data_IF_163494897929
#
_entry.id   IF_163494897929
#
_cell.length_a   1.000
_cell.length_b   1.000
_cell.length_c   1.000
_cell.angle_alpha   90.00
_cell.angle_beta   90.00
_cell.angle_gamma   90.00
#
_symmetry.space_group_name_H-M   'P 1'
#
loop_
_entity.id
_entity.type
_entity.pdbx_description
1 polymer ?
#
# COMPACT_ATOMS: atom_id res chain seq x y z
N UNK A 1 -26.60 -10.19 14.36
CA UNK A 1 -26.19 -9.58 13.06
C UNK A 1 -25.16 -9.75 11.96
N UNK A 2 -24.50 -11.22 12.55
CA UNK A 2 -23.83 -11.64 11.02
C UNK A 2 -24.61 -12.46 9.76
N UNK A 3 -25.65 -12.80 10.34
CA UNK A 3 -26.72 -13.45 9.18
C UNK A 3 -27.23 -12.66 8.34
N UNK A 4 -27.56 -11.15 8.77
CA UNK A 4 -28.33 -10.18 7.79
C UNK A 4 -26.99 -9.73 6.66
N UNK A 5 -25.76 -10.10 7.07
CA UNK A 5 -24.46 -9.38 6.38
C UNK A 5 -24.40 -10.54 5.62
N UNK A 6 -24.54 -12.18 6.29
CA UNK A 6 -24.41 -13.16 5.25
C UNK A 6 -25.37 -13.14 4.08
N UNK A 7 -26.35 -13.23 4.27
CA UNK A 7 -27.72 -12.72 3.41
C UNK A 7 -27.46 -11.79 2.37
N UNK A 8 -26.98 -10.57 2.51
CA UNK A 8 -26.88 -9.58 1.81
C UNK A 8 -26.10 -9.50 0.88
N UNK A 9 -24.72 -10.16 1.55
CA UNK A 9 -23.16 -10.43 0.30
C UNK A 9 -24.16 -11.86 -0.56
N UNK A 10 -24.90 -12.82 0.03
CA UNK A 10 -25.08 -14.30 -0.89
C UNK A 10 -26.23 -13.51 -1.54
N UNK A 11 -26.91 -12.31 -1.45
CA UNK A 11 -28.04 -11.54 -2.28
C UNK A 11 -27.69 -11.04 -3.12
N UNK A 12 -26.72 -10.05 -2.94
CA UNK A 12 -25.72 -9.54 -3.78
C UNK A 12 -25.03 -10.11 -4.80
N UNK A 13 -24.32 -11.39 -4.31
CA UNK A 13 -23.74 -12.55 -5.30
C UNK A 13 -24.80 -12.72 -6.52
N UNK A 14 -26.06 -13.54 -5.77
CA UNK A 14 -27.02 -14.15 -6.73
C UNK A 14 -27.66 -13.07 -7.23
N UNK A 15 -27.50 -11.69 -7.34
CA UNK A 15 -27.92 -9.97 -7.88
C UNK A 15 -26.88 -9.77 -9.24
N UNK A 16 -25.57 -9.83 -8.47
CA UNK A 16 -24.55 -9.79 -9.51
C UNK A 16 -24.54 -11.17 -10.47
N UNK A 17 -24.67 -12.79 -10.39
CA UNK A 17 -24.79 -13.55 -11.10
C UNK A 17 -25.82 -13.54 -12.01
N UNK A 18 -27.17 -12.95 -11.34
CA UNK A 18 -28.40 -13.41 -12.52
C UNK A 18 -28.23 -12.07 -12.98
N UNK A 19 -27.52 -11.22 -12.61
CA UNK A 19 -27.44 -9.54 -14.13
C UNK A 19 -26.07 -10.00 -15.06
N UNK A 20 -24.88 -11.11 -14.27
CA UNK A 20 -24.03 -11.10 -15.41
C UNK A 20 -24.92 -12.32 -16.33
N UNK A 21 -25.72 -12.97 -15.82
CA UNK A 21 -26.07 -14.45 -16.50
C UNK A 21 -27.11 -13.53 -18.04
N UNK A 22 -28.07 -12.44 -17.25
CA UNK A 22 -28.68 -12.24 -18.48
C UNK A 22 -28.02 -10.94 -19.17
N UNK A 23 -26.63 -10.16 -19.12
CA UNK A 23 -26.19 -9.51 -19.64
C UNK A 23 -25.21 -10.82 -20.59
N UNK A 24 -24.76 -12.20 -20.25
CA UNK A 24 -24.46 -13.50 -21.40
C UNK A 24 -25.40 -13.53 -22.70
N UNK A 25 -26.77 -13.32 -22.04
CA UNK A 25 -27.44 -13.95 -23.23
C UNK A 25 -28.30 -12.58 -23.63
N UNK A 26 -27.93 -11.33 -23.51
CA UNK A 26 -28.37 -10.23 -24.26
C UNK A 26 -27.87 -8.78 -24.65
N UNK A 27 -26.34 -8.99 -24.37
CA UNK A 27 -25.23 -8.34 -25.20
C UNK A 27 -24.11 -9.21 -25.70
N UNK A 28 -24.52 -9.68 -27.23
CA UNK A 28 -22.88 -9.84 -28.11
C UNK A 28 -21.61 -9.30 -27.84
N UNK A 29 -20.61 -9.97 -27.38
CA UNK A 29 -19.76 -9.42 -27.23
C UNK A 29 -19.27 -8.40 -28.00
N UNK A 30 -19.81 -8.23 -29.35
CA UNK A 30 -20.10 -7.00 -30.09
C UNK A 30 -20.66 -5.61 -29.81
N UNK A 31 -21.80 -5.83 -29.28
CA UNK A 31 -22.26 -4.55 -28.44
C UNK A 31 -21.55 -3.98 -27.50
N UNK A 32 -20.72 -4.66 -26.47
CA UNK A 32 -20.24 -4.07 -25.34
C UNK A 32 -18.83 -3.77 -26.20
N UNK A 33 -18.16 -4.08 -26.88
CA UNK A 33 -17.04 -3.38 -27.83
C UNK A 33 -17.11 -2.39 -28.79
N UNK A 34 -18.31 -2.26 -28.75
CA UNK A 34 -18.74 -1.17 -29.77
C UNK A 34 -18.94 -0.15 -28.75
N UNK A 35 -19.35 -0.42 -27.63
CA UNK A 35 -19.72 0.84 -26.47
C UNK A 35 -18.53 0.75 -25.72
N UNK A 36 -17.92 0.09 -25.45
CA UNK A 36 -16.41 0.72 -25.04
C UNK A 36 -15.39 1.43 -26.21
N UNK A 37 -15.66 1.15 -28.10
CA UNK A 37 -14.98 1.73 -28.71
C UNK A 37 -15.88 3.29 -28.67
N UNK A 38 -16.92 3.55 -28.45
CA UNK A 38 -17.60 4.86 -28.78
C UNK A 38 -17.99 5.49 -28.08
N UNK A 39 -17.64 5.03 -26.76
CA UNK A 39 -17.67 6.40 -25.66
C UNK A 39 -16.18 7.10 -25.67
N UNK A 40 -16.36 8.46 -25.90
CA UNK A 40 -15.88 9.37 -25.74
C UNK A 40 -16.00 9.71 -24.58
N UNK A 41 -15.21 8.83 -23.20
CA UNK A 41 -15.53 9.11 -22.38
C UNK A 41 -15.85 10.64 -21.51
N UNK A 42 -14.90 11.66 -22.04
CA UNK A 42 -15.02 13.35 -21.74
C UNK A 42 -16.83 13.39 -22.01
N UNK A 43 -17.27 13.27 -22.60
CA UNK A 43 -18.58 13.90 -23.21
C UNK A 43 -19.66 13.69 -21.91
N UNK A 44 -19.22 12.62 -21.20
CA UNK A 44 -20.79 12.05 -20.15
C UNK A 44 -20.99 12.75 -18.85
N UNK A 45 -20.45 13.61 -18.58
CA UNK A 45 -20.58 14.55 -17.52
C UNK A 45 -20.18 13.92 -16.16
N UNK A 46 -21.40 13.80 -15.45
CA UNK A 46 -21.31 13.40 -13.63
C UNK A 46 -22.14 12.47 -13.90
N UNK A 47 -23.02 11.73 -15.03
CA UNK A 47 -24.20 10.92 -15.12
C UNK A 47 -23.97 9.76 -14.10
N UNK A 48 -24.86 8.83 -13.77
CA UNK A 48 -25.45 7.35 -13.04
C UNK A 48 -24.71 6.64 -14.42
N UNK A 49 -25.05 7.23 -15.51
CA UNK A 49 -24.41 5.72 -16.69
C UNK A 49 -22.68 5.74 -16.18
N UNK A 50 -22.18 6.92 -15.95
CA UNK A 50 -20.57 6.58 -15.49
C UNK A 50 -19.78 5.93 -14.76
N UNK A 51 -20.89 6.10 -13.35
CA UNK A 51 -21.14 5.30 -12.38
C UNK A 51 -21.16 3.63 -12.67
N UNK A 52 -22.37 3.72 -13.46
CA UNK A 52 -21.77 2.02 -13.57
C UNK A 52 -21.30 1.58 -14.55
N UNK A 53 -20.83 2.12 -15.56
CA UNK A 53 -19.41 1.89 -16.34
C UNK A 53 -18.03 0.94 -15.19
N UNK A 54 -18.57 2.28 -14.71
CA UNK A 54 -17.08 2.03 -13.59
C UNK A 54 -16.81 1.06 -12.49
N UNK A 55 -18.33 0.69 -12.25
CA UNK A 55 -18.53 -0.43 -11.22
C UNK A 55 -18.45 -1.59 -12.00
N UNK A 56 -18.90 -2.09 -13.81
CA UNK A 56 -18.47 -2.94 -14.27
C UNK A 56 -17.38 -3.39 -14.77
N UNK A 57 -16.37 -2.04 -14.73
CA UNK A 57 -14.98 -2.43 -15.28
C UNK A 57 -14.44 -2.71 -14.36
N UNK A 58 -14.70 -2.90 -13.03
CA UNK A 58 -14.12 -3.22 -11.89
C UNK A 58 -14.43 -4.57 -11.58
N UNK A 59 -16.04 -5.18 -11.87
CA UNK A 59 -16.10 -6.35 -11.68
C UNK A 59 -15.55 -6.95 -12.79
N UNK A 60 -15.14 -6.59 -13.43
CA UNK A 60 -14.87 -7.16 -15.07
C UNK A 60 -13.18 -7.79 -14.84
N UNK A 61 -12.37 -6.68 -14.19
CA UNK A 61 -11.20 -6.90 -14.22
C UNK A 61 -11.02 -7.47 -12.64
N UNK A 62 -11.65 -8.06 -12.34
CA UNK A 62 -11.51 -8.82 -11.13
C UNK A 62 -11.72 -10.23 -10.94
N UNK A 63 -13.17 -10.71 -11.81
CA UNK A 63 -13.92 -11.54 -11.79
C UNK A 63 -13.54 -12.55 -12.88
N UNK A 64 -13.04 -11.50 -14.18
CA UNK A 64 -13.14 -12.40 -15.47
C UNK A 64 -11.83 -13.07 -15.74
N UNK A 65 -10.80 -12.72 -14.91
CA UNK A 65 -8.98 -13.59 -15.43
C UNK A 65 -9.70 -15.09 -13.97
N UNK A 66 -10.22 -14.98 -12.97
CA UNK A 66 -10.31 -16.10 -12.12
C UNK A 66 -10.89 -17.11 -12.74
N UNK A 67 -12.71 -16.56 -13.85
CA UNK A 67 -13.35 -17.94 -13.84
C UNK A 67 -12.51 -18.30 -15.12
N UNK A 68 -11.51 -17.47 -16.36
CA UNK A 68 -11.08 -18.14 -17.60
C UNK A 68 -9.66 -18.62 -16.92
N UNK A 69 -9.01 -19.07 -16.06
CA UNK A 69 -7.81 -19.21 -15.69
C UNK A 69 -7.56 -20.64 -16.53
N UNK A 70 -8.38 -21.40 -16.41
CA UNK A 70 -8.64 -22.70 -16.47
C UNK A 70 -8.97 -23.23 -18.12
N UNK A 71 -9.05 -21.68 -19.12
CA UNK A 71 -9.58 -22.52 -20.39
C UNK A 71 -7.83 -21.91 -21.15
N UNK A 72 -7.09 -21.28 -21.04
CA UNK A 72 -5.71 -21.13 -21.44
C UNK A 72 -4.82 -21.81 -21.41
N UNK A 73 -4.09 -22.30 -22.20
CA UNK A 73 -3.00 -23.03 -22.58
C UNK A 73 -1.96 -22.19 -22.16
N UNK A 74 -0.89 -22.75 -21.06
CA UNK A 74 0.44 -21.88 -20.32
C UNK A 74 -0.13 -20.49 -19.43
N UNK A 75 -1.35 -20.34 -19.66
CA UNK A 75 -1.83 -19.44 -18.88
C UNK A 75 -1.46 -17.63 -19.17
N UNK A 76 -1.44 -17.87 -20.27
CA UNK A 76 -1.35 -16.15 -20.92
C UNK A 76 -2.41 -15.92 -21.74
N UNK A 77 -3.06 -15.16 -21.53
CA UNK A 77 -4.34 -14.07 -22.07
C UNK A 77 -4.46 -13.08 -22.27
N UNK A 78 -5.36 -12.57 -23.62
CA UNK A 78 -5.64 -10.84 -23.31
C UNK A 78 -7.14 -10.71 -22.82
N UNK A 79 -7.19 -9.53 -21.88
CA UNK A 79 -7.96 -8.92 -21.09
C UNK A 79 -8.31 -7.91 -22.07
N UNK A 80 -10.04 -7.27 -22.23
CA UNK A 80 -10.06 -5.86 -22.69
C UNK A 80 -10.83 -5.34 -21.36
N UNK A 81 -10.08 -4.41 -20.89
CA UNK A 81 -10.73 -4.03 -19.12
C UNK A 81 -10.16 -2.67 -19.31
N UNK A 82 -10.33 -1.51 -20.00
CA UNK A 82 -10.16 -0.33 -20.09
C UNK A 82 -9.07 0.15 -20.97
N UNK A 83 -8.45 -0.56 -21.38
CA UNK A 83 -7.67 -1.23 -22.47
C UNK A 83 -7.37 -2.51 -22.76
N UNK A 84 -6.34 -2.89 -23.66
CA UNK A 84 -5.52 -4.46 -23.83
C UNK A 84 -4.72 -4.49 -22.71
N UNK A 85 -4.87 -5.76 -22.15
CA UNK A 85 -4.03 -6.01 -20.76
C UNK A 85 -3.67 -7.47 -20.86
N UNK A 86 -2.92 -7.88 -21.44
CA UNK A 86 -1.80 -9.38 -21.31
C UNK A 86 -1.85 -9.58 -19.65
N UNK A 87 -2.73 -11.06 -19.82
CA UNK A 87 -2.88 -11.65 -18.55
C UNK A 87 -1.75 -12.70 -18.43
N UNK A 88 -0.49 -12.88 -17.83
CA UNK A 88 0.53 -14.00 -17.80
C UNK A 88 -0.09 -15.14 -15.78
N UNK A 89 -0.53 -15.85 -16.28
CA UNK A 89 -0.55 -16.50 -15.24
C UNK A 89 -0.14 -17.96 -14.59
N UNK A 90 1.19 -18.15 -15.62
CA UNK A 90 2.81 -18.84 -15.32
C UNK A 90 3.80 -18.77 -14.47
N UNK A 91 3.70 -19.33 -13.56
CA UNK A 91 4.98 -18.75 -12.28
C UNK A 91 6.05 -19.14 -13.50
N UNK A 92 6.87 -20.01 -13.98
CA UNK A 92 7.57 -19.59 -14.56
C UNK A 92 7.87 -18.90 -16.01
N UNK A 93 7.08 -18.52 -16.65
CA UNK A 93 6.65 -16.93 -17.41
C UNK A 93 6.66 -15.76 -16.30
N UNK A 94 6.03 -16.02 -15.64
CA UNK A 94 6.12 -14.46 -14.67
C UNK A 94 7.81 -14.13 -14.18
N UNK A 95 8.54 -15.71 -13.71
CA UNK A 95 9.68 -15.03 -13.58
C UNK A 95 10.87 -15.04 -14.91
N UNK A 96 10.75 -15.55 -15.41
CA UNK A 96 11.19 -14.88 -17.28
C UNK A 96 10.83 -13.24 -17.41
N UNK A 97 9.56 -12.89 -17.00
CA UNK A 97 9.09 -11.48 -17.16
C UNK A 97 9.76 -10.96 -16.82
N UNK A 98 10.18 -11.15 -15.54
CA UNK A 98 10.76 -10.48 -14.01
C UNK A 98 12.11 -10.27 -14.49
N UNK A 99 12.89 -11.06 -14.50
CA UNK A 99 14.18 -11.38 -15.06
C UNK A 99 14.63 -10.29 -16.25
N UNK A 100 13.59 -10.14 -17.63
CA UNK A 100 13.55 -9.37 -18.20
C UNK A 100 13.25 -8.15 -18.33
N UNK A 101 13.17 -7.32 -17.03
CA UNK A 101 12.89 -6.09 -16.38
C UNK A 101 13.04 -5.04 -17.32
N UNK A 102 14.43 -5.00 -17.45
CA UNK A 102 15.34 -3.76 -18.74
C UNK A 102 13.98 -3.42 -20.17
N UNK A 103 13.08 -4.76 -20.46
CA UNK A 103 12.09 -4.57 -22.11
C UNK A 103 10.74 -3.86 -21.45
N UNK A 104 10.52 -4.10 -20.06
CA UNK A 104 9.00 -3.52 -19.36
C UNK A 104 9.12 -2.53 -19.00
N UNK A 105 8.07 -1.40 -19.62
CA UNK A 105 7.84 -0.13 -18.39
C UNK A 105 7.30 -0.24 -17.85
N UNK A 106 7.45 -0.19 -16.46
CA UNK A 106 6.43 -0.43 -15.44
C UNK A 106 6.28 1.24 -14.42
N UNK A 107 7.48 1.73 -15.41
CA UNK A 107 7.39 2.93 -14.02
C UNK A 107 6.57 4.15 -14.28
N UNK A 108 6.09 4.46 -15.46
CA UNK A 108 4.54 4.98 -15.81
C UNK A 108 3.65 4.48 -15.18
N UNK A 109 3.39 3.77 -14.69
CA UNK A 109 2.27 3.11 -14.21
C UNK A 109 2.40 3.63 -12.77
N UNK A 110 3.28 3.03 -12.14
CA UNK A 110 3.96 3.55 -10.51
C UNK A 110 3.57 5.50 -10.70
N UNK A 111 4.52 6.36 -11.35
CA UNK A 111 4.13 7.92 -11.14
C UNK A 111 2.53 8.10 -11.49
N UNK A 112 1.93 7.41 -12.08
CA UNK A 112 0.34 8.00 -12.70
C UNK A 112 -0.20 7.38 -11.60
N UNK A 113 -0.25 6.25 -10.79
CA UNK A 113 -0.76 6.09 -9.48
C UNK A 113 -0.15 6.99 -8.60
N UNK A 114 0.64 6.93 -7.83
CA UNK A 114 1.30 8.30 -7.03
C UNK A 114 0.98 9.40 -7.48
N UNK A 115 0.58 10.30 -8.35
CA UNK A 115 0.46 11.07 -8.83
C UNK A 115 -0.81 11.63 -8.56
N UNK A 116 -2.02 10.89 -8.95
CA UNK A 116 -3.34 10.46 -8.81
C UNK A 116 -3.46 10.82 -7.15
N UNK A 117 -2.98 9.50 -6.76
CA UNK A 117 -3.11 9.21 -5.50
C UNK A 117 -2.84 10.86 -4.30
N UNK A 118 -1.98 11.03 -4.67
CA UNK A 118 -0.96 12.70 -3.97
C UNK A 118 -2.05 13.68 -4.40
N UNK A 119 -2.58 13.77 -5.28
CA UNK A 119 -3.52 14.90 -6.50
C UNK A 119 -2.90 15.52 -7.12
N UNK A 120 -1.67 15.31 -7.52
CA UNK A 120 -1.08 15.92 -8.33
C UNK A 120 -1.53 16.86 -9.06
N UNK A 121 -1.25 17.85 -9.27
CA UNK A 121 -1.85 19.26 -10.55
C UNK A 121 -1.23 18.24 -11.77
N UNK A 122 -1.77 18.70 -13.00
CA UNK A 122 -1.35 18.20 -14.38
C UNK A 122 0.07 18.43 -14.86
N UNK A 123 0.42 19.84 -14.54
CA UNK A 123 2.24 19.70 -14.72
C UNK A 123 2.84 19.34 -13.60
N UNK A 124 2.36 19.11 -12.30
CA UNK A 124 3.69 18.40 -11.49
C UNK A 124 4.05 17.29 -12.23
N UNK A 125 2.92 16.24 -12.39
CA UNK A 125 2.50 15.34 -12.90
C UNK A 125 3.34 14.70 -14.35
N UNK A 126 3.30 16.08 -15.25
CA UNK A 126 4.27 15.86 -16.95
C UNK A 126 6.03 15.97 -16.27
N UNK A 127 6.19 16.76 -14.77
CA UNK A 127 7.56 16.83 -14.72
C UNK A 127 7.66 15.45 -13.65
N UNK A 128 6.91 14.64 -13.47
CA UNK A 128 7.31 13.26 -12.70
C UNK A 128 7.68 12.30 -13.97
N UNK A 129 7.30 12.32 -14.98
CA UNK A 129 6.95 11.32 -16.60
C UNK A 129 8.08 11.87 -16.95
N UNK A 130 9.40 13.13 -16.72
CA UNK A 130 10.60 12.78 -17.17
C UNK A 130 11.39 11.94 -17.22
N UNK A 131 11.70 11.48 -18.14
CA UNK A 131 12.68 10.08 -18.13
C UNK A 131 11.78 8.67 -17.55
N UNK A 132 10.87 8.50 -17.55
CA UNK A 132 10.26 7.48 -17.17
C UNK A 132 10.15 6.31 -18.18
N UNK A 133 10.58 6.90 -19.34
CA UNK A 133 10.47 6.04 -20.31
C UNK A 133 12.25 5.25 -20.35
N UNK A 134 12.15 3.99 -20.54
CA UNK A 134 13.45 3.05 -20.53
C UNK A 134 14.20 3.50 -21.44
N UNK A 135 13.81 4.13 -22.70
CA UNK A 135 15.17 4.73 -23.92
C UNK A 135 16.21 5.94 -23.22
N UNK A 136 15.26 6.67 -22.11
CA UNK A 136 16.53 7.52 -21.46
C UNK A 136 17.08 7.21 -20.36
N UNK A 137 16.40 6.08 -19.96
CA UNK A 137 16.94 5.31 -18.73
C UNK A 137 19.02 5.30 -19.09
N UNK A 138 19.50 6.51 -18.50
CA UNK A 138 21.47 7.01 -18.30
C UNK A 138 21.83 8.20 -18.59
N UNK A 139 20.77 8.69 -19.35
CA UNK A 139 21.00 10.62 -19.74
C UNK A 139 20.59 11.14 -18.18
N UNK A 140 20.88 10.43 -17.18
CA UNK A 140 21.24 11.26 -16.04
C UNK A 140 19.12 12.16 -15.80
N UNK A 141 18.58 12.10 -16.64
CA UNK A 141 16.76 12.06 -15.97
C UNK A 141 16.24 11.42 -16.12
N UNK A 142 15.48 11.07 -14.90
CA UNK A 142 14.54 10.47 -14.56
C UNK A 142 13.90 10.18 -12.94
N UNK A 143 13.08 10.50 -12.75
CA UNK A 143 12.23 10.61 -11.40
C UNK A 143 12.40 9.40 -10.76
N UNK A 144 12.12 8.50 -11.62
CA UNK A 144 11.69 7.18 -11.18
C UNK A 144 12.56 6.09 -10.75
N UNK A 145 13.76 6.25 -11.43
CA UNK A 145 14.88 5.22 -10.93
C UNK A 145 16.12 6.00 -10.14
N UNK A 146 16.18 7.22 -10.15
CA UNK A 146 16.70 8.13 -9.08
C UNK A 146 16.34 7.75 -7.88
N UNK A 147 14.77 7.42 -8.09
CA UNK A 147 14.16 7.26 -6.62
C UNK A 147 14.20 5.60 -6.46
N UNK A 148 14.30 5.37 -7.08
CA UNK A 148 14.11 3.37 -7.20
C UNK A 148 15.74 3.12 -6.45
N UNK A 149 17.21 3.85 -6.84
CA UNK A 149 17.71 3.59 -6.24
C UNK A 149 18.43 3.97 -4.73
N UNK A 150 17.52 4.91 -4.35
CA UNK A 150 17.55 5.44 -3.30
C UNK A 150 17.21 4.58 -2.10
N UNK A 151 15.68 3.99 -2.95
CA UNK A 151 14.58 3.52 -1.73
C UNK A 151 15.54 1.83 -1.77
N UNK A 152 16.25 1.60 -2.42
CA UNK A 152 17.27 -0.03 -2.45
C UNK A 152 18.10 0.18 -1.45
N UNK A 153 18.87 1.52 -1.84
CA UNK A 153 20.00 1.42 -0.88
C UNK A 153 20.01 1.87 0.31
N UNK A 154 18.94 2.60 0.85
CA UNK A 154 18.07 2.95 2.01
C UNK A 154 17.64 1.67 2.77
N UNK A 155 16.89 0.82 1.85
CA UNK A 155 15.92 -0.02 2.95
C UNK A 155 17.06 -1.46 2.89
N UNK A 156 18.39 -1.65 1.84
CA UNK A 156 18.68 -2.39 2.19
C UNK A 156 19.50 -2.72 3.74
N UNK A 157 19.74 -4.16 3.96
CA UNK A 157 20.66 -4.55 5.13
C UNK A 157 21.64 -3.50 5.26
N UNK A 158 21.95 -3.04 6.06
CA UNK A 158 23.64 -1.89 6.63
C UNK A 158 22.32 -0.73 7.93
N UNK A 159 23.70 -0.10 8.21
CA UNK A 159 23.10 1.24 8.80
C UNK A 159 22.09 1.96 9.04
N UNK A 160 21.28 2.15 7.65
CA UNK A 160 20.39 3.00 7.48
C UNK A 160 19.00 2.59 7.97
N UNK A 161 18.90 0.65 7.12
CA UNK A 161 17.62 0.33 7.88
C UNK A 161 17.74 0.19 9.33
N UNK A 162 18.81 -0.17 10.09
CA UNK A 162 19.30 -0.22 11.30
C UNK A 162 18.76 0.82 11.92
N UNK A 163 18.76 2.26 12.44
CA UNK A 163 18.75 3.50 12.51
C UNK A 163 17.21 3.70 12.87
N UNK A 164 16.45 3.28 10.95
CA UNK A 164 14.88 3.07 11.13
C UNK A 164 14.48 2.00 11.52
N UNK A 165 14.80 0.74 12.02
CA UNK A 165 14.65 -0.02 12.70
C UNK A 165 14.35 0.41 14.69
N UNK A 166 15.60 1.00 14.50
CA UNK A 166 15.46 1.48 16.28
C UNK A 166 14.20 2.57 16.45
N UNK A 167 13.97 3.39 15.83
CA UNK A 167 13.12 4.70 15.48
C UNK A 167 11.85 3.77 15.43
N UNK A 168 11.21 3.14 14.72
CA UNK A 168 10.16 2.15 15.02
C UNK A 168 9.71 1.68 16.09
N UNK A 169 10.73 0.72 16.79
CA UNK A 169 10.90 0.04 18.10
C UNK A 169 10.84 1.55 19.06
N UNK A 170 11.06 2.33 18.39
CA UNK A 170 10.97 3.29 20.23
C UNK A 170 9.66 4.21 19.94
N UNK A 171 9.00 4.00 18.93
CA UNK A 171 7.88 4.61 18.79
C UNK A 171 6.72 3.78 18.97
N UNK A 172 7.30 2.56 18.55
CA UNK A 172 6.23 1.06 18.98
C UNK A 172 5.60 1.14 20.81
N UNK A 173 6.67 1.64 21.44
CA UNK A 173 6.62 1.55 22.97
C UNK A 173 5.71 1.42 23.45
N UNK A 174 5.10 2.98 23.96
CA UNK A 174 3.93 3.38 24.33
C UNK A 174 2.83 3.19 24.22
N UNK A 175 2.40 2.60 22.55
CA UNK A 175 0.99 1.82 22.20
C UNK A 175 1.54 -0.05 22.66
N UNK A 176 2.46 -0.68 22.85
CA UNK A 176 2.84 -1.87 24.02
C UNK A 176 2.69 -1.49 25.62
N UNK A 177 3.21 -0.58 26.13
CA UNK A 177 2.93 -0.01 27.25
C UNK A 177 1.35 0.41 27.97
N UNK A 178 0.95 1.30 26.66
CA UNK A 178 -0.55 1.13 26.63
C UNK A 178 -1.92 -0.15 27.11
N UNK A 179 -1.38 -0.93 26.01
CA UNK A 179 -1.52 -2.15 25.75
C UNK A 179 -1.42 -3.17 27.02
N UNK A 180 -0.38 -3.10 27.85
CA UNK A 180 -0.15 -3.83 28.93
C UNK A 180 -0.92 -3.01 30.25
N UNK A 181 -0.99 -1.80 30.59
CA UNK A 181 -1.71 -1.21 31.29
C UNK A 181 -3.27 -1.40 30.91
N UNK A 182 -3.76 -1.74 29.44
CA UNK A 182 -5.45 -2.06 29.46
C UNK A 182 -5.39 -3.53 30.00
N UNK A 183 -4.74 -4.64 29.71
CA UNK A 183 -4.83 -5.74 30.42
C UNK A 183 -4.93 -5.96 31.90
N UNK A 184 -3.56 -5.39 32.38
CA UNK A 184 -3.58 -5.37 33.76
C UNK A 184 -4.74 -4.32 34.66
N UNK A 185 -5.62 -3.74 34.06
CA UNK A 185 -6.92 -2.93 34.69
C UNK A 185 -8.19 -3.37 34.52
N UNK A 186 -7.81 -5.14 33.91
CA UNK A 186 -9.04 -5.60 33.17
C UNK A 186 -9.84 -5.12 32.11
N UNK A 187 -9.26 -4.11 31.78
CA UNK A 187 -9.68 -3.91 30.08
C UNK A 187 -9.70 -4.77 29.11
N UNK A 188 -10.49 -5.69 28.87
CA UNK A 188 -9.86 -7.06 28.49
C UNK A 188 -9.98 -7.13 26.67
N UNK A 189 -10.69 -6.11 25.86
CA UNK A 189 -11.04 -6.23 24.60
C UNK A 189 -10.14 -4.76 23.55
N UNK A 190 -9.55 -5.32 23.11
CA UNK A 190 -9.17 -4.73 21.86
C UNK A 190 -9.10 -4.55 20.16
N UNK A 191 -9.64 -3.45 20.07
CA UNK A 191 -9.76 -3.86 18.09
C UNK A 191 -8.53 -3.99 17.79
N UNK A 192 -8.22 -5.34 17.05
CA UNK A 192 -6.52 -5.22 16.35
C UNK A 192 -6.84 -4.83 15.54
N UNK A 193 -7.52 -4.32 14.70
CA UNK A 193 -7.04 -3.47 13.29
C UNK A 193 -7.47 -2.14 13.55
N UNK A 194 -7.64 -1.49 14.75
CA UNK A 194 -7.94 0.05 14.95
C UNK A 194 -6.64 0.00 15.84
N UNK A 195 -6.29 -0.59 16.86
CA UNK A 195 -4.69 -0.73 17.69
C UNK A 195 -3.38 -0.45 16.65
N UNK A 196 -3.47 -1.74 15.47
CA UNK A 196 -2.75 -2.00 14.37
C UNK A 196 -2.47 -0.59 13.57
N UNK A 197 -3.92 0.03 12.89
CA UNK A 197 -4.19 0.91 12.44
C UNK A 197 -3.07 2.47 13.05
N UNK A 198 -3.10 2.45 14.09
CA UNK A 198 -2.63 3.85 14.86
C UNK A 198 -1.33 3.75 15.34
N UNK A 199 -0.68 2.09 15.48
CA UNK A 199 0.61 1.61 16.06
C UNK A 199 1.29 2.14 14.62
N UNK A 200 0.94 1.20 13.91
CA UNK A 200 2.00 1.24 12.60
C UNK A 200 2.04 2.41 11.96
N UNK A 201 0.95 3.46 11.49
CA UNK A 201 1.14 4.88 11.10
C UNK A 201 2.10 5.71 11.85
N UNK A 202 2.13 5.52 13.48
CA UNK A 202 3.04 6.43 14.44
C UNK A 202 4.36 5.62 13.76
N UNK A 203 4.65 4.51 14.10
CA UNK A 203 5.95 3.88 14.23
C UNK A 203 6.37 3.47 12.85
N UNK A 204 5.61 3.56 12.03
CA UNK A 204 6.78 3.19 10.19
C UNK A 204 6.75 4.51 10.15
N UNK A 205 5.77 5.49 10.71
CA UNK A 205 6.08 6.78 9.87
C UNK A 205 7.49 7.79 10.85
N UNK A 206 7.56 7.07 12.46
CA UNK A 206 9.08 7.62 12.91
C UNK A 206 10.36 6.95 12.53
N UNK A 207 10.36 5.73 11.91
CA UNK A 207 11.20 4.81 11.39
C UNK A 207 11.70 5.54 9.85
N UNK A 208 10.14 5.98 9.07
CA UNK A 208 10.66 6.60 7.74
C UNK A 208 10.67 7.78 7.28
N UNK A 209 10.53 8.69 8.30
CA UNK A 209 10.50 10.29 8.45
C UNK A 209 11.26 10.76 9.51
N UNK A 210 11.87 9.83 10.68
CA UNK A 210 11.68 10.77 11.84
C UNK A 210 10.99 11.01 12.62
N UNK A 211 11.63 12.04 14.26
CA UNK A 211 10.98 11.90 14.72
C UNK A 211 9.70 13.49 14.69
N UNK A 212 10.56 14.24 13.67
CA UNK A 212 9.54 15.25 13.63
C UNK A 212 8.43 14.88 12.62
N UNK A 213 8.52 13.47 12.22
CA UNK A 213 7.18 13.20 11.27
C UNK A 213 5.80 14.16 11.22
N UNK A 214 5.05 14.45 10.88
CA UNK A 214 3.42 14.69 10.54
C UNK A 214 2.52 13.62 11.89
N UNK A 215 2.95 12.39 11.47
CA UNK A 215 2.43 11.56 11.99
C UNK A 215 2.58 11.23 13.66
N UNK A 216 3.57 11.33 13.94
CA UNK A 216 4.21 11.42 15.44
C UNK A 216 3.44 11.62 16.45
N UNK A 217 2.68 10.72 17.46
CA UNK A 217 2.11 10.95 18.36
C UNK A 217 0.49 12.48 17.84
N UNK A 218 0.11 11.82 17.02
CA UNK A 218 -1.01 12.57 16.08
C UNK A 218 -1.90 11.75 15.44
N UNK A 219 -2.83 11.57 16.74
CA UNK A 219 -4.24 10.51 16.41
C UNK A 219 -4.82 11.42 15.09
N UNK A 220 -5.37 12.90 15.65
CA UNK A 220 -5.86 13.29 14.33
C UNK A 220 -5.45 12.83 12.65
N UNK A 221 -4.17 13.27 12.54
CA UNK A 221 -3.33 13.20 11.24
C UNK A 221 -3.66 11.38 11.00
N UNK A 222 -3.58 10.60 12.07
CA UNK A 222 -3.91 9.08 11.62
C UNK A 222 -4.69 8.92 11.01
N UNK A 223 -6.53 9.63 11.65
CA UNK A 223 -7.78 9.31 10.68
C UNK A 223 -8.18 9.66 9.67
N UNK A 224 -6.98 10.93 9.90
CA UNK A 224 -7.08 11.79 8.00
C UNK A 224 -6.89 10.75 7.12
N UNK A 225 -5.20 10.17 7.74
CA UNK A 225 -4.69 9.26 6.54
C UNK A 225 -5.69 8.29 6.08
N UNK A 226 -5.94 7.38 7.39
CA UNK A 226 -7.03 6.16 7.22
C UNK A 226 -8.59 6.40 6.58
N UNK A 227 -8.90 7.96 6.85
CA UNK A 227 -10.32 8.52 5.76
C UNK A 227 -9.88 8.59 4.45
N UNK A 228 -8.62 9.14 3.81
CA UNK A 228 -8.04 9.32 2.74
C UNK A 228 -7.94 7.80 2.31
N UNK A 229 -7.20 7.07 2.80
CA UNK A 229 -6.98 5.41 2.11
C UNK A 229 -8.30 4.94 2.04
N UNK A 230 -9.33 4.55 2.74
CA UNK A 230 -10.69 4.22 2.48
C UNK A 230 -11.25 4.46 0.99
N UNK A 231 -11.00 5.56 0.84
CA UNK A 231 -11.35 5.87 -0.51
C UNK A 231 -9.85 6.06 -1.53
N UNK A 232 -8.97 6.05 -1.58
CA UNK A 232 -8.10 6.16 -2.35
C UNK A 232 -7.94 5.35 -3.53
N UNK A 233 -8.76 4.08 -3.79
CA UNK A 233 -8.70 3.04 -4.90
C UNK A 233 -10.00 3.91 -5.84
N UNK A 234 -11.15 4.93 -5.62
CA UNK A 234 -11.34 6.10 -6.35
C UNK A 234 -10.05 6.83 -6.56
N UNK A 235 -9.32 7.71 -5.96
CA UNK A 235 -8.57 8.75 -6.10
C UNK A 235 -7.34 7.98 -6.92
N UNK A 236 -6.98 7.20 -7.11
CA UNK A 236 -5.65 6.50 -7.61
C UNK A 236 -6.19 6.48 -9.39
N UNK A 237 -7.67 6.18 -9.54
CA UNK A 237 -8.17 6.16 -10.98
C UNK A 237 -8.62 6.92 -11.27
N UNK A 238 -8.49 8.02 -11.05
CA UNK A 238 -9.20 9.65 -11.24
C UNK A 238 -10.59 9.74 -10.95
N UNK A 239 -11.32 8.94 -10.01
CA UNK A 239 -12.64 9.07 -10.73
C UNK A 239 -13.28 10.41 -9.87
N UNK A 240 -14.34 10.84 -10.29
CA UNK A 240 -14.83 12.06 -9.88
C UNK A 240 -15.12 12.11 -8.19
N UNK A 241 -14.61 13.24 -8.30
CA UNK A 241 -14.57 13.45 -6.17
C UNK A 241 -15.63 13.26 -5.83
N UNK A 242 -17.02 12.86 -5.86
CA UNK A 242 -17.92 12.76 -5.59
C UNK A 242 -18.10 11.22 -4.81
N UNK A 243 -16.88 10.41 -5.39
CA UNK A 243 -16.84 8.88 -4.90
C UNK A 243 -16.39 8.95 -3.58
N UNK A 244 -15.04 10.01 -3.29
CA UNK A 244 -14.37 9.93 -2.35
C UNK A 244 -14.17 11.44 -2.20
N UNK A 245 -14.98 12.39 -2.00
CA UNK A 245 -15.10 13.87 -1.16
C UNK A 245 -14.39 13.99 0.32
N UNK A 246 -14.81 12.45 1.33
CA UNK A 246 -14.53 12.70 2.35
C UNK A 246 -12.66 12.66 2.38
N UNK A 247 -12.48 11.29 1.83
CA UNK A 247 -10.86 10.58 1.61
C UNK A 247 -9.70 12.14 0.61
N UNK A 248 -10.55 12.90 -0.05
CA UNK A 248 -10.07 14.20 -0.95
C UNK A 248 -9.60 14.79 -0.27
N UNK A 249 -10.71 15.58 0.84
CA UNK A 249 -10.84 16.06 1.94
C UNK A 249 -9.60 15.94 3.36
N UNK A 250 -9.67 14.46 3.48
CA UNK A 250 -8.35 14.48 4.55
C UNK A 250 -6.97 14.46 3.96
N UNK A 251 -7.06 13.96 2.45
CA UNK A 251 -5.52 13.82 1.95
C UNK A 251 -4.69 15.60 2.18
N UNK A 252 -6.02 16.61 2.33
CA UNK A 252 -5.63 17.51 2.16
C UNK A 252 -5.30 17.89 3.44
N UNK A 253 -5.49 18.03 4.45
CA UNK A 253 -5.06 17.75 5.59
C UNK A 253 -3.87 17.30 6.16
N UNK A 254 -3.31 15.53 5.36
CA UNK A 254 -2.26 15.20 5.37
C UNK A 254 -1.15 16.33 4.53
N UNK A 255 -1.71 16.38 3.48
CA UNK A 255 -0.64 17.76 2.49
C UNK A 255 -0.46 18.60 3.36
N UNK A 256 -1.30 19.62 3.90
CA UNK A 256 -1.16 20.30 4.93
C UNK A 256 -0.27 20.23 5.67
N UNK A 257 -0.31 19.02 6.89
CA UNK A 257 0.62 18.65 7.68
C UNK A 257 1.85 18.41 7.53
N UNK A 258 2.38 18.03 5.96
CA UNK A 258 3.83 17.68 5.05
C UNK A 258 4.02 19.32 4.71
N UNK A 259 3.58 20.22 4.41
CA UNK A 259 3.49 21.18 4.03
C UNK A 259 4.99 21.71 5.46
N UNK A 260 3.77 21.84 6.54
CA UNK A 260 4.45 22.35 8.08
C UNK A 260 5.46 22.04 8.06
N UNK A 261 5.74 20.58 7.90
CA UNK A 261 6.85 19.76 8.38
C UNK A 261 8.08 20.19 7.60
N UNK A 262 7.63 20.14 5.84
CA UNK A 262 9.25 20.67 5.60
C UNK A 262 9.57 21.97 6.32
N UNK A 263 8.10 23.34 5.66
CA UNK A 263 8.42 24.48 6.60
C UNK A 263 9.59 24.84 7.93
N UNK A 264 9.63 23.59 8.85
CA UNK A 264 9.95 23.75 10.15
C UNK A 264 10.81 22.67 10.44
N UNK A 265 11.66 22.44 8.99
CA UNK A 265 12.63 21.93 9.04
C UNK A 265 12.83 20.24 9.54
N UNK A 266 11.82 19.73 9.02
CA UNK A 266 11.70 18.56 9.19
C UNK A 266 12.35 17.54 8.62
N UNK A 267 12.96 17.60 7.69
CA UNK A 267 14.13 16.88 7.17
C UNK A 267 15.78 16.68 7.85
N UNK A 268 15.60 17.56 8.55
CA UNK A 268 17.27 17.82 9.90
C UNK A 268 17.37 16.60 10.26
N UNK A 269 15.95 15.82 11.14
CA UNK A 269 16.19 15.36 11.84
C UNK A 269 15.88 13.68 11.57
N UNK A 270 15.38 13.86 10.23
CA UNK A 270 14.51 12.75 9.20
C UNK A 270 15.69 11.97 8.98
N UNK A 271 15.55 10.39 8.74
CA UNK A 271 15.82 9.24 8.71
C UNK A 271 16.79 9.59 7.33
N UNK A 272 17.41 8.68 7.19
CA UNK A 272 18.68 9.06 6.16
C UNK A 272 17.56 9.04 4.43
N UNK A 273 16.91 7.45 4.13
CA UNK A 273 15.96 7.25 3.29
C UNK A 273 14.83 8.40 3.04
N UNK A 274 14.35 9.43 4.34
CA UNK A 274 13.47 10.79 3.98
C UNK A 274 14.50 12.04 2.90
N UNK A 275 16.23 12.00 3.83
CA UNK A 275 17.06 13.08 3.33
C UNK A 275 17.42 12.78 2.35
N UNK A 276 17.08 11.54 1.88
CA UNK A 276 17.68 10.78 0.14
C UNK A 276 16.72 10.91 -0.47
N UNK A 277 15.65 10.63 -0.37
CA UNK A 277 14.30 11.31 -1.09
C UNK A 277 14.37 12.72 -1.20
N UNK A 278 14.62 13.80 -0.30
CA UNK A 278 14.45 14.87 -0.79
C UNK A 278 14.77 15.49 -1.91
N UNK A 279 16.34 15.17 -1.59
CA UNK A 279 17.68 15.45 -2.60
C UNK A 279 17.28 15.10 -4.16
N UNK A 280 16.62 13.59 -4.58
CA UNK A 280 15.92 13.20 -5.28
C UNK A 280 14.29 14.08 -6.09
N UNK A 281 13.55 14.79 -5.06
CA UNK A 281 12.69 15.85 -5.10
C UNK A 281 12.98 16.95 -5.71
N UNK A 282 14.05 17.59 -4.99
CA UNK A 282 14.83 19.10 -5.40
C UNK A 282 14.81 18.85 -7.00
N UNK A 283 14.99 17.69 -7.22
CA UNK A 283 15.42 17.64 -8.87
C UNK A 283 14.48 17.59 -10.05
N UNK A 284 13.10 17.38 -9.41
CA UNK A 284 12.17 17.48 -10.28
C UNK A 284 11.14 18.90 -10.68
N UNK A 285 11.81 19.74 -10.13
CA UNK A 285 11.14 21.20 -10.14
C UNK A 285 9.98 21.20 -9.47
N UNK A 286 9.07 20.19 -8.68
CA UNK A 286 8.18 20.50 -7.65
C UNK A 286 7.86 21.62 -6.99
N UNK A 287 7.05 22.05 -6.71
CA UNK A 287 6.73 22.94 -5.63
C UNK A 287 6.53 22.81 -4.19
N UNK A 288 6.83 23.01 -3.23
CA UNK A 288 6.57 22.10 -1.96
C UNK A 288 5.48 21.62 -1.95
N UNK A 289 4.29 22.12 -2.17
CA UNK A 289 3.18 21.66 -1.48
C UNK A 289 2.29 20.31 -2.60
N UNK A 290 3.35 20.20 -3.83
CA UNK A 290 3.34 19.36 -4.79
C UNK A 290 4.33 18.05 -4.26
N UNK A 291 5.39 19.03 -3.40
CA UNK A 291 6.50 17.61 -3.03
C UNK A 291 5.26 16.81 -1.80
N UNK A 292 5.12 17.80 -0.75
CA UNK A 292 4.10 17.07 0.33
C UNK A 292 2.87 16.30 0.02
N UNK A 293 2.09 16.26 -1.61
CA UNK A 293 1.64 15.65 -1.94
C UNK A 293 2.32 14.39 -2.58
N UNK A 294 3.71 14.18 -2.83
CA UNK A 294 3.83 12.79 -2.90
C UNK A 294 4.18 12.69 -1.54
N UNK A 295 4.59 12.89 -0.69
CA UNK A 295 4.83 12.58 0.45
C UNK A 295 3.79 11.26 0.87
N UNK A 296 2.37 11.70 0.68
CA UNK A 296 0.79 11.85 1.21
C UNK A 296 0.84 9.52 0.29
N UNK A 297 1.64 9.80 -1.09
CA UNK A 297 1.33 8.87 -1.88
C UNK A 297 2.29 7.91 -1.39
N UNK A 298 3.04 8.28 -0.41
CA UNK A 298 4.43 7.21 0.07
C UNK A 298 4.05 6.87 0.85
N UNK A 299 3.00 7.56 1.65
CA UNK A 299 2.48 6.94 2.91
C UNK A 299 1.42 5.63 3.29
N UNK A 300 1.09 5.81 1.84
CA UNK A 300 -0.01 4.83 1.43
C UNK A 300 0.97 3.30 1.20
N UNK A 301 1.95 3.40 0.61
CA UNK A 301 3.03 1.92 0.47
C UNK A 301 4.02 1.77 1.66
N UNK A 302 4.11 2.91 2.66
CA UNK A 302 4.37 2.80 4.36
C UNK A 302 3.31 1.81 5.26
N UNK A 303 2.10 2.18 5.07
CA UNK A 303 1.17 1.79 6.33
C UNK A 303 0.40 0.80 5.86
N UNK A 304 -0.24 0.45 4.63
CA UNK A 304 -1.19 0.27 4.28
C UNK A 304 -1.12 -1.11 4.20
N UNK A 305 0.09 -1.63 3.11
CA UNK A 305 0.54 -3.37 3.36
C UNK A 305 0.97 -3.11 4.44
N UNK A 306 1.74 -2.78 5.44
CA UNK A 306 2.23 -2.83 6.86
C UNK A 306 1.54 -3.05 8.10
N UNK A 307 0.50 -2.43 8.03
CA UNK A 307 -0.98 -2.68 8.90
C UNK A 307 -1.68 -4.10 8.41
N UNK A 308 -2.07 -4.15 7.10
CA UNK A 308 -3.16 -4.94 6.69
C UNK A 308 -2.06 -6.35 6.77
N UNK A 309 -0.73 -6.79 6.30
CA UNK A 309 0.13 -7.64 6.49
C UNK A 309 0.28 -8.06 7.98
N UNK A 310 0.29 -6.92 8.91
CA UNK A 310 0.58 -7.59 10.26
C UNK A 310 -0.35 -8.37 10.87
N UNK A 311 -1.61 -7.42 10.58
CA UNK A 311 -2.86 -8.02 11.04
C UNK A 311 -3.54 -9.42 10.33
N UNK A 312 -2.93 -9.49 9.09
CA UNK A 312 -3.12 -10.99 8.94
C UNK A 312 -2.75 -12.35 9.42
N UNK A 313 -1.29 -11.55 9.83
CA UNK A 313 -0.21 -12.25 10.31
C UNK A 313 -0.65 -12.51 12.02
N UNK A 314 -0.89 -11.48 12.22
CA UNK A 314 -1.37 -11.81 13.96
C UNK A 314 -2.62 -12.24 13.77
N UNK A 315 -3.23 -12.36 13.09
CA UNK A 315 -4.74 -12.96 13.08
C UNK A 315 -5.06 -14.31 12.96
N UNK A 316 -3.36 -15.41 11.81
CA UNK A 316 -3.27 -16.41 11.50
C UNK A 316 -2.85 -16.84 13.33
N UNK A 317 -1.56 -16.09 13.70
CA UNK A 317 -1.00 -16.78 15.28
C UNK A 317 -2.11 -16.88 15.85
N UNK A 318 -2.88 -15.79 16.25
CA UNK A 318 -3.95 -15.66 17.48
C UNK A 318 -4.99 -16.73 17.22
N UNK A 319 -5.48 -17.16 15.73
CA UNK A 319 -6.30 -18.04 15.47
C UNK A 319 -5.93 -19.73 15.56
N UNK A 320 -4.27 -20.06 15.48
CA UNK A 320 -4.16 -21.45 15.98
C UNK A 320 -3.04 -21.60 17.15
N UNK A 321 -3.80 -22.51 18.14
CA UNK A 321 -2.77 -22.46 19.15
C UNK A 321 -1.33 -23.07 18.44
N UNK A 322 -1.15 -23.67 17.91
CA UNK A 322 0.09 -24.72 18.17
C UNK A 322 0.97 -23.78 17.72
N UNK A 323 1.01 -22.49 16.17
CA UNK A 323 1.72 -21.52 15.57
C UNK A 323 1.84 -20.49 17.13
N UNK A 324 1.14 -20.44 17.80
CA UNK A 324 1.34 -19.40 18.67
C UNK A 324 1.80 -19.52 20.08
N UNK A 325 2.20 -21.14 20.27
CA UNK A 325 2.83 -21.64 21.22
C UNK A 325 4.12 -22.08 20.85
N UNK A 326 4.28 -22.15 19.66
CA UNK A 326 6.07 -22.26 19.18
C UNK A 326 6.52 -20.96 19.29
N UNK A 327 5.80 -19.79 18.97
CA UNK A 327 6.38 -18.86 18.43
C UNK A 327 6.61 -17.89 19.84
N UNK A 328 5.71 -18.44 20.75
CA UNK A 328 6.26 -18.04 22.28
C UNK A 328 7.60 -18.48 23.09
N UNK A 329 7.58 -19.88 22.73
CA UNK A 329 8.46 -20.40 23.07
C UNK A 329 9.90 -20.08 22.79
N UNK A 330 9.97 -19.99 21.41
CA UNK A 330 10.99 -19.18 20.47
C UNK A 330 11.48 -17.70 20.93
N UNK A 331 10.07 -16.97 21.12
CA UNK A 331 10.48 -15.69 21.99
C UNK A 331 10.75 -15.77 23.39
N UNK A 332 10.73 -16.80 23.84
CA UNK A 332 10.82 -17.00 25.61
C UNK A 332 12.20 -16.86 25.28
N UNK A 333 13.10 -17.95 24.71
CA UNK A 333 14.65 -17.51 24.60
C UNK A 333 15.27 -16.18 24.46
N UNK A 334 14.83 -15.28 24.14
CA UNK A 334 15.43 -14.34 23.54
C UNK A 334 14.80 -13.21 24.61
N UNK A 335 14.05 -13.30 25.00
CA UNK A 335 13.81 -12.13 26.55
C UNK A 335 15.01 -12.32 27.41
N UNK A 336 15.86 -11.24 27.68
CA UNK A 336 17.38 -10.54 27.98
C UNK A 336 16.99 -9.80 29.53
N UNK A 337 15.71 -9.68 30.05
CA UNK A 337 16.08 -8.17 31.31
C UNK A 337 14.45 -9.02 31.59
N UNK A 338 14.63 -8.96 33.17
CA UNK A 338 13.49 -8.64 33.95
C UNK A 338 13.99 -7.25 34.97
N UNK A 339 13.87 -6.32 34.64
CA UNK A 339 14.31 -4.77 35.35
C UNK A 339 14.24 -5.23 36.79
N UNK A 340 14.29 -3.97 37.94
CA UNK A 340 13.42 -4.53 39.51
C UNK A 340 12.21 -4.13 39.53
N UNK A 341 11.34 -3.92 38.36
CA UNK A 341 9.78 -3.80 38.33
C UNK A 341 9.43 -4.89 37.37
N UNK A 342 10.22 -6.06 37.11
CA UNK A 342 9.83 -7.18 36.45
C UNK A 342 9.32 -6.99 34.63
N UNK A 343 9.97 -6.02 34.65
CA UNK A 343 9.56 -5.68 33.26
C UNK A 343 10.28 -6.79 32.45
N UNK A 344 9.74 -7.18 31.29
CA UNK A 344 10.24 -8.19 29.99
C UNK A 344 10.49 -7.46 28.84
N UNK A 345 11.78 -7.46 28.45
CA UNK A 345 12.57 -6.70 26.91
C UNK A 345 12.99 -7.77 26.29
N UNK A 346 12.45 -7.51 25.20
CA UNK A 346 12.97 -8.73 24.21
C UNK A 346 14.17 -7.72 23.16
N UNK A 347 15.36 -8.16 22.86
CA UNK A 347 16.06 -8.00 22.04
C UNK A 347 15.40 -8.14 20.15
N UNK A 348 14.88 -7.52 19.73
CA UNK A 348 14.70 -7.42 18.12
C UNK A 348 16.02 -7.76 17.37
N UNK A 349 17.21 -6.94 17.84
CA UNK A 349 18.14 -7.14 16.14
C UNK A 349 18.70 -8.58 16.83
N UNK A 350 18.49 -9.47 17.97
CA UNK A 350 18.84 -10.46 18.59
C UNK A 350 17.79 -11.55 17.34
N UNK A 351 16.73 -11.26 17.83
CA UNK A 351 16.07 -12.23 17.18
C UNK A 351 15.97 -11.87 15.32
N UNK A 352 16.48 -11.05 15.07
CA UNK A 352 16.62 -10.98 13.34
C UNK A 352 18.05 -11.74 13.17
N UNK A 353 18.66 -11.91 13.90
CA UNK A 353 20.20 -12.75 13.67
C UNK A 353 19.87 -14.16 14.03
N UNK A 354 18.90 -14.72 15.09
CA UNK A 354 18.36 -16.02 15.38
C UNK A 354 17.60 -16.37 14.60
N UNK A 355 16.64 -15.59 14.53
CA UNK A 355 15.56 -16.46 13.31
C UNK A 355 15.88 -16.05 12.05
N UNK A 356 16.91 -15.94 11.41
CA UNK A 356 17.16 -15.40 9.91
C UNK A 356 16.45 -16.46 8.90
N UNK A 357 16.04 -15.58 8.11
CA UNK A 357 14.96 -16.94 7.48
C UNK A 357 15.67 -18.43 6.43
N UNK A 358 17.14 -17.77 6.23
CA UNK A 358 17.94 -18.89 6.00
C UNK A 358 18.58 -20.18 6.39
N UNK A 359 17.68 -20.68 7.78
CA UNK A 359 17.25 -21.24 8.86
C UNK A 359 16.30 -21.68 8.69
N UNK A 360 15.33 -21.38 7.79
CA UNK A 360 14.07 -22.12 7.28
C UNK A 360 13.74 -22.62 6.75
N UNK A 361 13.96 -21.78 5.21
CA UNK A 361 14.34 -21.82 3.88
C UNK A 361 15.22 -22.80 3.23
N UNK A 362 16.38 -23.38 4.07
CA UNK A 362 16.97 -24.82 3.41
C UNK A 362 15.90 -25.47 2.92
N UNK A 363 16.47 -25.67 1.98
CA UNK A 363 15.20 -27.30 1.46
C UNK A 363 13.75 -26.88 0.62
N UNK A 364 13.82 -25.46 0.47
CA UNK A 364 12.69 -25.12 -0.07
C UNK A 364 12.65 -25.06 -1.70
N UNK A 365 11.90 -25.43 -2.54
CA UNK A 365 12.85 -25.44 -4.31
C UNK A 365 12.28 -24.18 -4.64
N UNK A 366 12.42 -22.95 -4.46
CA UNK A 366 12.79 -21.66 -4.75
C UNK A 366 13.90 -20.76 -3.69
N UNK A 367 14.88 -21.44 -2.68
CA UNK A 367 15.40 -20.93 -1.92
C UNK A 367 16.93 -20.72 -2.56
#
# INVERSE_FOLDING_TARGET
MSTSIYNGLSQLNTSIHNGLSQLNTSVSNGQLQKFLRTSNLEKFGSSPAKMATYLLIFAVAVASPAENMHKVPHGIFTVAVLDWHIVVNSPEMTQVIQSRSKYMGLGWIAVLVMANMGGQPKKATELLFKGVDHADVGNGLGFVHDYHKIELRAMSLGTSLDAMQEDFVAASDPFIESLMASVKSGHGKVDLWEWLRMSITDSVSRGARGPKSPYCNNPILWEQFWTFNRSYNFLKYNFPRIFARRGAEAREKVVDAFVEYDENGGFETASRLARDRAKVFEKTGLDRRELARMAVSQSVGQFDNSATVTFAVLSFILHDPEPLARIRSELDEHITKHDDQGRRSVDTLRIGKDCHPSKYCDGLPWA
#
